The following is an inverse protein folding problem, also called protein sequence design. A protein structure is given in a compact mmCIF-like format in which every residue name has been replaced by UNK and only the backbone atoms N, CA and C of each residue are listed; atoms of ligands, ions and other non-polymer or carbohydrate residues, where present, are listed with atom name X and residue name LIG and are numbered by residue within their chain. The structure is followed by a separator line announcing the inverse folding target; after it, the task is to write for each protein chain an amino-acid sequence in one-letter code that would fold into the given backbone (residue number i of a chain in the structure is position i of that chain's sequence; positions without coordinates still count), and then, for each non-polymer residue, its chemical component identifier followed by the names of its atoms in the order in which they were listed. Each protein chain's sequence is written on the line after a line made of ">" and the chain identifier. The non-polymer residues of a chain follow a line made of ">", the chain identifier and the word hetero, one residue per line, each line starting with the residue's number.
data_IF_593560487538
#
_entry.id   IF_593560487538
#
_cell.length_a   1.000
_cell.length_b   1.000
_cell.length_c   1.000
_cell.angle_alpha   90.00
_cell.angle_beta   90.00
_cell.angle_gamma   90.00
#
_symmetry.space_group_name_H-M   'P 1'
#
loop_
_entity.id
_entity.type
_entity.pdbx_description
1 polymer ?
#
# COMPACT_ATOMS: atom_id res chain seq x y z
N UNK A 1 1.53 5.82 2.64
CA UNK A 1 0.17 6.08 2.73
C UNK A 1 -0.58 5.18 3.40
N UNK A 2 -0.89 4.96 4.23
CA UNK A 2 -2.32 3.86 4.29
C UNK A 2 -3.59 4.22 4.40
N UNK A 3 -4.46 3.27 4.96
CA UNK A 3 -6.00 3.07 5.23
C UNK A 3 -6.07 2.97 6.52
N UNK A 4 -6.53 3.04 7.51
CA UNK A 4 -6.81 3.23 8.71
C UNK A 4 -7.03 2.17 9.80
N UNK A 5 -7.38 0.20 8.94
CA UNK A 5 -6.85 -0.56 8.82
C UNK A 5 -5.68 -1.25 8.82
N UNK A 6 -5.19 -1.23 7.42
CA UNK A 6 -3.44 -1.49 6.93
C UNK A 6 -3.14 -0.89 8.20
N UNK A 7 -3.61 0.46 8.78
CA UNK A 7 -2.31 1.21 9.21
C UNK A 7 -2.09 0.42 10.78
N UNK A 8 -3.82 0.18 11.15
CA UNK A 8 -3.64 -1.18 12.59
C UNK A 8 -2.81 -1.76 12.72
N UNK A 9 -3.37 -2.80 11.76
CA UNK A 9 -2.19 -4.16 11.01
C UNK A 9 -0.88 -3.66 11.53
N UNK A 10 -0.48 -2.88 10.67
CA UNK A 10 1.00 -2.33 10.81
C UNK A 10 1.50 -2.15 12.21
N UNK A 11 1.10 -0.90 12.62
CA UNK A 11 1.21 -0.64 13.95
C UNK A 11 1.41 -1.61 14.83
N UNK A 12 0.57 -2.85 15.24
CA UNK A 12 0.35 -4.24 15.70
C UNK A 12 1.75 -4.62 15.62
N UNK A 13 1.97 -5.29 13.95
CA UNK A 13 2.97 -5.76 13.71
C UNK A 13 4.23 -5.45 14.02
N UNK A 14 4.66 -3.88 14.22
CA UNK A 14 5.51 -3.10 14.62
C UNK A 14 5.82 -3.08 15.97
N UNK A 15 4.78 -3.09 16.84
CA UNK A 15 4.71 -3.27 18.29
C UNK A 15 4.83 -4.62 19.32
N UNK A 16 4.75 -5.74 18.16
CA UNK A 16 4.90 -7.15 18.29
C UNK A 16 6.35 -7.55 17.79
N UNK A 17 7.17 -6.95 16.85
CA UNK A 17 8.62 -6.86 16.63
C UNK A 17 9.37 -6.74 17.77
N UNK A 18 9.97 -7.56 18.57
CA UNK A 18 10.62 -7.27 20.13
C UNK A 18 12.06 -6.27 19.43
N UNK A 19 12.63 -6.56 18.74
CA UNK A 19 14.23 -6.42 18.07
C UNK A 19 13.82 -5.99 16.34
N UNK A 20 14.74 -4.81 15.99
CA UNK A 20 14.33 -4.63 14.45
C UNK A 20 15.23 -5.75 13.55
N UNK A 21 15.95 -7.04 14.18
CA UNK A 21 16.45 -7.79 13.37
C UNK A 21 15.41 -8.41 13.22
N UNK A 22 14.10 -8.79 14.10
CA UNK A 22 12.70 -9.58 13.41
C UNK A 22 12.34 -8.71 12.09
N UNK A 23 12.22 -7.83 11.97
CA UNK A 23 11.70 -7.00 10.61
C UNK A 23 13.02 -6.92 9.73
N UNK A 24 12.78 -7.44 7.99
CA UNK A 24 13.81 -6.99 7.24
C UNK A 24 13.90 -5.65 6.78
N UNK A 25 15.22 -5.34 6.39
CA UNK A 25 15.16 -4.18 6.24
C UNK A 25 14.80 -3.23 5.81
N UNK A 26 14.15 -3.79 4.58
CA UNK A 26 12.73 -2.53 4.05
C UNK A 26 11.61 -2.22 4.77
N UNK A 27 11.46 -3.35 5.83
CA UNK A 27 10.23 -2.71 7.12
C UNK A 27 10.83 -2.13 7.98
N UNK A 28 11.83 -1.79 8.07
CA UNK A 28 12.69 -0.78 9.29
C UNK A 28 13.07 0.10 8.40
N UNK A 29 13.17 0.17 6.76
CA UNK A 29 13.27 1.96 6.32
C UNK A 29 12.31 2.61 6.18
N UNK A 30 11.43 1.32 5.78
CA UNK A 30 9.33 1.74 5.31
C UNK A 30 8.82 2.66 6.36
N UNK A 31 9.66 2.08 7.82
CA UNK A 31 8.75 2.63 8.76
C UNK A 31 9.36 4.25 9.63
N UNK A 32 10.57 4.08 8.92
CA UNK A 32 11.44 5.74 9.34
C UNK A 32 10.73 6.74 8.28
N UNK A 33 10.16 6.58 7.51
CA UNK A 33 9.94 7.21 6.43
C UNK A 33 8.38 7.90 6.77
N UNK A 34 8.12 9.38 6.75
CA UNK A 34 6.60 10.14 7.01
C UNK A 34 5.70 9.10 6.45
N UNK A 35 4.18 8.71 7.48
CA UNK A 35 3.11 8.29 6.98
C UNK A 35 2.42 9.06 7.22
N UNK A 36 1.76 9.08 6.19
CA UNK A 36 0.21 10.01 6.14
C UNK A 36 -0.81 8.60 5.77
N UNK A 37 -1.75 9.05 6.80
CA UNK A 37 -2.77 7.77 7.34
C UNK A 37 -4.46 8.36 7.27
N UNK A 38 -5.02 8.37 5.97
CA UNK A 38 -6.38 8.34 5.68
C UNK A 38 -7.28 8.05 6.59
N UNK A 39 -7.92 8.55 7.45
CA UNK A 39 -9.06 8.01 7.96
C UNK A 39 -10.08 9.04 8.63
N UNK A 40 -11.14 8.93 8.65
CA UNK A 40 -12.12 9.76 9.92
C UNK A 40 -12.62 9.47 11.15
N UNK A 41 -12.07 8.20 11.01
CA UNK A 41 -12.23 7.27 12.52
C UNK A 41 -11.02 7.36 13.79
N UNK A 42 -9.75 7.43 12.77
CA UNK A 42 -8.55 7.47 14.22
C UNK A 42 -8.27 8.90 14.82
N UNK A 43 -8.07 8.48 15.64
CA UNK A 43 -7.54 9.54 16.34
C UNK A 43 -5.86 9.38 17.35
N UNK A 44 -5.33 8.69 17.09
CA UNK A 44 -3.97 8.46 17.61
C UNK A 44 -3.27 7.58 16.50
N UNK A 45 -1.82 8.19 16.71
CA UNK A 45 -1.00 7.35 15.55
C UNK A 45 -0.58 5.95 15.99
N UNK A 46 -0.99 5.63 17.50
CA UNK A 46 -0.25 4.07 17.98
C UNK A 46 0.83 4.09 18.36
N UNK A 47 1.43 5.26 18.52
CA UNK A 47 3.20 5.18 18.81
C UNK A 47 3.87 5.27 17.40
N UNK A 48 3.02 5.23 15.92
CA UNK A 48 4.31 5.44 14.70
C UNK A 48 4.91 7.18 14.80
N UNK A 49 6.07 7.52 15.32
CA UNK A 49 6.31 8.73 15.50
C UNK A 49 6.25 9.38 14.18
N UNK A 50 6.37 9.47 12.67
CA UNK A 50 6.51 10.24 11.84
C UNK A 50 4.92 9.74 10.91
N UNK A 51 4.09 9.67 11.49
CA UNK A 51 2.94 8.99 11.07
C UNK A 51 1.76 10.56 11.13
N UNK A 52 1.19 11.22 10.37
CA UNK A 52 0.00 12.30 10.58
C UNK A 52 -1.52 11.74 9.72
N UNK A 53 -2.33 11.99 10.60
CA UNK A 53 -3.54 11.72 10.42
C UNK A 53 -4.40 12.29 9.54
N UNK A 54 -4.77 12.68 8.56
CA UNK A 54 -5.69 13.26 7.51
C UNK A 54 -6.98 12.33 7.49
N UNK A 55 -8.31 13.29 7.99
CA UNK A 55 -9.65 12.89 7.60
C UNK A 55 -10.29 13.74 6.27
N UNK A 56 -10.52 12.93 5.47
CA UNK A 56 -11.65 13.54 4.34
C UNK A 56 -11.48 12.73 3.49
N UNK A 57 -12.36 13.47 2.23
CA UNK A 57 -12.05 11.76 0.90
C UNK A 57 -10.64 11.63 0.39
N UNK A 58 -10.44 11.02 0.62
CA UNK A 58 -8.97 9.90 0.07
C UNK A 58 -8.51 9.86 -1.22
N UNK A 59 -9.80 10.08 -2.31
CA UNK A 59 -9.23 10.75 -3.56
C UNK A 59 -8.64 12.23 -3.63
N UNK A 60 -9.47 12.86 -2.90
CA UNK A 60 -8.81 14.25 -3.07
C UNK A 60 -7.89 14.30 -2.42
N UNK A 61 -7.59 13.49 -0.96
CA UNK A 61 -6.18 14.01 -0.42
C UNK A 61 -5.39 13.34 -1.21
N UNK A 62 -4.69 12.33 -1.60
CA UNK A 62 -4.27 11.71 -2.76
C UNK A 62 -3.44 12.82 -3.72
N UNK A 63 -5.00 13.20 -4.55
CA UNK A 63 -4.56 14.10 -5.53
C UNK A 63 -3.72 15.35 -4.92
N UNK A 64 -3.90 16.38 -3.63
CA UNK A 64 -3.23 16.82 -3.44
C UNK A 64 -1.61 17.05 -3.18
N UNK A 65 -1.71 15.80 -2.03
CA UNK A 65 -0.29 15.11 -2.18
C UNK A 65 0.33 14.96 -3.36
N UNK A 66 -0.22 14.40 -4.56
CA UNK A 66 0.45 14.17 -5.73
C UNK A 66 1.65 15.85 -6.61
N UNK A 67 0.84 16.52 -6.05
CA UNK A 67 1.01 17.88 -6.55
C UNK A 67 2.15 18.67 -5.60
N UNK A 68 1.79 18.73 -3.94
CA UNK A 68 2.52 18.89 -2.72
C UNK A 68 3.98 18.33 -2.68
N UNK A 69 4.07 16.47 -3.00
CA UNK A 69 4.75 16.04 -1.97
C UNK A 69 6.10 16.28 -2.98
N UNK A 70 7.37 16.42 -2.35
CA UNK A 70 8.56 16.31 -3.01
C UNK A 70 9.06 14.96 -2.74
N UNK A 71 8.45 13.75 -2.38
CA UNK A 71 8.38 12.37 -2.53
C UNK A 71 7.55 11.22 -3.52
N UNK A 72 8.06 10.24 -3.47
CA UNK A 72 7.35 9.72 -4.74
C UNK A 72 5.84 8.80 -3.57
N UNK A 73 4.76 9.00 -3.60
CA UNK A 73 3.62 8.43 -2.76
C UNK A 73 3.48 7.02 -3.19
N UNK A 74 4.02 6.09 -2.09
CA UNK A 74 3.49 4.70 -1.90
C UNK A 74 2.58 4.46 -1.24
N UNK A 75 1.77 3.51 -1.91
CA UNK A 75 0.65 2.96 -1.13
C UNK A 75 0.47 1.22 -0.89
N UNK A 76 0.86 0.51 -0.08
CA UNK A 76 1.32 -1.04 0.48
C UNK A 76 -0.09 -1.32 0.83
N UNK A 77 -1.04 -0.68 1.02
CA UNK A 77 -2.38 -0.66 1.12
C UNK A 77 -3.02 0.39 2.09
N UNK A 78 -4.87 0.07 2.21
CA UNK A 78 -5.45 -1.13 2.25
C UNK A 78 -5.62 -1.09 0.56
N UNK A 79 -6.51 -2.32 0.67
CA UNK A 79 -6.95 -2.45 -0.57
C UNK A 79 -8.45 -1.61 -0.85
N UNK A 80 -8.77 -1.66 0.02
CA UNK A 80 -10.10 -0.29 -0.47
C UNK A 80 -9.52 1.46 -0.91
N UNK A 81 -8.27 1.86 -0.25
CA UNK A 81 -7.94 2.50 -0.92
C UNK A 81 -7.28 2.19 -2.09
N UNK A 82 -6.62 1.55 -2.36
CA UNK A 82 -6.26 1.13 -3.71
C UNK A 82 -6.78 1.09 -4.38
N UNK A 83 -7.92 0.83 -4.18
CA UNK A 83 -9.04 0.91 -5.22
C UNK A 83 -9.69 2.10 -5.84
N UNK A 84 -9.62 2.92 -4.38
CA UNK A 84 -10.56 3.81 -4.68
C UNK A 84 -9.49 4.52 -6.18
N UNK A 85 -8.22 4.47 -5.28
CA UNK A 85 -7.25 5.77 -6.24
C UNK A 85 -6.93 5.17 -7.51
N UNK A 86 -7.08 3.49 -7.83
CA UNK A 86 -7.19 3.10 -9.27
C UNK A 86 -8.54 3.48 -9.59
N UNK A 87 -9.53 3.07 -9.24
CA UNK A 87 -10.67 3.60 -10.02
C UNK A 87 -10.93 5.38 -10.11
N UNK A 88 -10.17 5.91 -9.66
CA UNK A 88 -9.49 7.50 -9.87
C UNK A 88 -8.63 7.92 -10.97
N UNK A 89 -7.98 6.92 -11.31
CA UNK A 89 -6.91 7.20 -12.26
C UNK A 89 -5.40 7.48 -11.35
N UNK A 90 -5.39 7.60 -9.99
CA UNK A 90 -4.36 8.33 -9.69
C UNK A 90 -3.38 7.41 -9.37
N UNK A 91 -3.09 6.29 -9.58
CA UNK A 91 -2.09 5.30 -9.83
C UNK A 91 -1.20 4.79 -10.93
N UNK A 92 -0.13 5.76 -10.74
CA UNK A 92 1.03 6.03 -12.29
C UNK A 92 1.72 4.59 -12.38
N UNK A 93 1.73 3.57 -11.65
CA UNK A 93 2.68 2.20 -10.99
C UNK A 93 1.90 1.76 -10.18
N UNK A 94 1.36 0.16 -10.54
CA UNK A 94 0.89 -0.99 -9.87
C UNK A 94 2.05 -1.79 -10.01
N UNK A 95 2.44 -2.17 -8.27
CA UNK A 95 3.55 -2.90 -8.01
C UNK A 95 2.99 -4.14 -7.59
N UNK A 96 3.09 -5.22 -8.43
CA UNK A 96 2.62 -6.62 -7.71
C UNK A 96 3.85 -7.57 -7.63
N UNK A 97 3.86 -7.96 -6.29
CA UNK A 97 4.69 -9.17 -6.10
C UNK A 97 4.03 -11.02 -6.11
N UNK A 98 4.24 -11.71 -6.91
CA UNK A 98 3.32 -12.90 -6.96
C UNK A 98 4.10 -13.96 -6.45
N UNK A 99 3.92 -14.79 -5.31
CA UNK A 99 4.38 -15.95 -4.68
C UNK A 99 4.04 -17.29 -5.37
N UNK A 100 4.15 -17.92 -5.58
CA UNK A 100 4.29 -19.54 -6.46
C UNK A 100 3.31 -20.29 -5.55
N UNK A 101 1.96 -19.54 -4.79
CA UNK A 101 1.14 -20.15 -4.18
C UNK A 101 -0.03 -20.05 -4.79
N UNK A 102 -1.06 -20.66 -4.42
CA UNK A 102 -2.49 -20.65 -4.49
C UNK A 102 -3.26 -20.35 -3.01
N UNK A 103 -3.80 -19.90 -2.53
CA UNK A 103 -4.86 -19.56 -1.04
C UNK A 103 -6.00 -19.27 -1.43
N UNK A 104 -6.33 -20.61 -1.97
CA UNK A 104 -8.00 -20.53 -2.69
C UNK A 104 -9.24 -20.84 -1.57
N UNK A 105 -8.53 -21.78 -0.48
CA UNK A 105 -9.26 -22.19 0.89
C UNK A 105 -9.10 -20.98 2.03
N UNK A 106 -7.87 -20.64 2.02
CA UNK A 106 -7.43 -19.96 3.50
C UNK A 106 -7.36 -18.57 2.87
N UNK A 107 -6.96 -17.98 1.99
CA UNK A 107 -6.97 -16.54 1.78
C UNK A 107 -8.59 -15.90 2.45
N UNK A 108 -8.15 -14.26 2.97
CA UNK A 108 -8.94 -13.92 3.49
C UNK A 108 -9.50 -12.64 2.56
N UNK A 109 -9.13 -12.42 1.45
CA UNK A 109 -9.25 -11.51 1.05
C UNK A 109 -8.32 -11.22 -0.52
N UNK A 110 -9.28 -11.52 -1.93
CA UNK A 110 -9.10 -11.30 -3.21
C UNK A 110 -8.20 -9.75 -3.15
N UNK A 111 -7.21 -9.83 -3.45
CA UNK A 111 -6.56 -8.22 -4.15
C UNK A 111 -7.24 -7.41 -5.18
N UNK A 112 -8.26 -8.21 -6.06
CA UNK A 112 -8.63 -7.40 -6.94
C UNK A 112 -9.73 -7.83 -7.68
N UNK A 113 -10.23 -7.99 -6.20
CA UNK A 113 -12.24 -8.07 -6.41
C UNK A 113 -12.64 -6.56 -6.35
N UNK A 114 -13.28 -6.76 -7.36
CA UNK A 114 -14.40 -5.26 -7.31
C UNK A 114 -13.28 -4.08 -8.05
N UNK A 115 -12.25 -4.60 -8.62
CA UNK A 115 -11.57 -3.49 -9.06
C UNK A 115 -12.00 -3.47 -10.79
N UNK A 116 -12.23 -2.12 -11.23
CA UNK A 116 -12.69 -1.77 -12.69
C UNK A 116 -11.75 -2.81 -13.98
N UNK A 117 -12.31 -2.90 -14.93
CA UNK A 117 -11.50 -3.36 -16.19
C UNK A 117 -10.24 -2.10 -16.30
N UNK A 118 -9.06 -2.64 -16.11
CA UNK A 118 -7.59 -1.96 -16.61
C UNK A 118 -7.17 -2.71 -17.81
N UNK A 119 -6.66 -1.92 -18.71
CA UNK A 119 -5.18 -1.97 -19.23
C UNK A 119 -4.26 -1.69 -18.18
N UNK A 120 -3.49 -3.15 -18.68
CA UNK A 120 -1.84 -2.85 -17.90
C UNK A 120 -0.95 -2.62 -18.89
N UNK A 121 0.07 -1.60 -19.03
CA UNK A 121 1.31 -1.66 -19.68
C UNK A 121 2.65 -1.99 -18.90
N UNK A 122 3.40 -3.38 -19.48
CA UNK A 122 4.20 -4.05 -18.23
C UNK A 122 5.60 -2.82 -18.52
N UNK A 123 5.98 -2.48 -17.00
CA UNK A 123 7.24 -1.58 -17.20
C UNK A 123 8.03 -2.39 -16.70
N UNK A 124 8.00 -3.61 -15.83
CA UNK A 124 9.06 -3.98 -15.20
C UNK A 124 8.57 -5.51 -14.79
N UNK A 125 9.57 -6.88 -15.38
CA UNK A 125 9.14 -8.10 -14.95
C UNK A 125 10.73 -8.15 -14.37
N UNK A 126 10.78 -9.10 -13.18
CA UNK A 126 11.69 -9.71 -12.37
C UNK A 126 11.37 -11.15 -12.14
N UNK A 127 12.32 -12.39 -12.03
CA UNK A 127 11.63 -13.52 -11.27
C UNK A 127 13.17 -13.35 -9.98
N UNK A 128 12.46 -13.57 -8.89
CA UNK A 128 13.17 -13.56 -7.42
C UNK A 128 13.31 -14.75 -7.28
N UNK A 129 14.29 -15.22 -6.07
CA UNK A 129 14.72 -16.16 -5.51
C UNK A 129 13.15 -16.89 -5.24
N UNK A 130 13.19 -18.66 -5.50
CA UNK A 130 11.85 -19.28 -5.38
C UNK A 130 10.99 -19.01 -5.80
N UNK A 131 11.31 -18.61 -7.41
CA UNK A 131 9.83 -18.61 -8.25
C UNK A 131 9.40 -17.20 -8.03
N UNK A 132 9.49 -16.11 -7.46
CA UNK A 132 8.26 -14.88 -7.17
C UNK A 132 8.42 -14.15 -7.69
N UNK A 133 7.42 -13.52 -8.87
CA UNK A 133 7.22 -12.79 -9.46
C UNK A 133 7.48 -11.22 -8.97
N UNK A 134 8.12 -9.93 -9.36
CA UNK A 134 8.28 -8.81 -8.95
C UNK A 134 8.06 -7.99 -10.53
N UNK A 135 6.24 -7.61 -10.28
CA UNK A 135 6.17 -6.72 -11.46
C UNK A 135 5.94 -5.38 -11.43
N UNK A 136 5.95 -5.00 -12.26
CA UNK A 136 5.42 -2.93 -12.13
C UNK A 136 4.60 -2.98 -13.61
N UNK A 137 3.43 -2.43 -13.60
CA UNK A 137 2.24 -2.35 -14.21
C UNK A 137 2.38 -0.85 -14.60
N UNK A 138 2.06 0.27 -15.66
CA UNK A 138 1.53 1.40 -16.00
C UNK A 138 -0.14 1.07 -16.34
N UNK A 139 -1.30 1.01 -14.90
CA UNK A 139 -2.45 1.30 -15.14
C UNK A 139 -2.99 1.99 -15.79
N UNK A 140 -3.86 1.85 -16.81
CA UNK A 140 -5.20 2.81 -17.76
C UNK A 140 -6.53 2.39 -18.04
N UNK A 141 -7.26 3.06 -17.13
CA UNK A 141 -8.76 2.73 -17.10
C UNK A 141 -9.18 2.52 -18.70
N UNK A 142 -9.95 1.61 -18.48
CA UNK A 142 -10.61 1.42 -20.29
C UNK A 142 -12.04 1.83 -20.49
#
# INVERSE_FOLDING_TARGET
>A
MFGATTFRENARLLAAARDAGELDEWNVLSMRMPATVISSTLRDTLEWADATIVAGDGVGIVRRLKEESELPLRSPGSLSLNHSLLAAGLVDRLHLTVFPVVSGRTGTSPILRGVEDLQLELMESRVLDGGTLDLVYRPRLR
#
